data_IF_008994603053
#
_entry.id   IF_008994603053
#
_cell.length_a   1.000
_cell.length_b   1.000
_cell.length_c   1.000
_cell.angle_alpha   90.00
_cell.angle_beta   90.00
_cell.angle_gamma   90.00
#
_symmetry.space_group_name_H-M   'P 1'
#
loop_
_entity.id
_entity.type
_entity.pdbx_description
1 polymer ?
#
# COMPACT_ATOMS: atom_id res chain seq x y z
N UNK A 1 -7.08 -22.31 17.08
CA UNK A 1 -7.47 -21.39 15.37
C UNK A 1 -6.19 -20.66 15.07
N UNK A 2 -5.04 -20.85 14.22
CA UNK A 2 -4.23 -20.14 14.14
C UNK A 2 -4.92 -18.69 13.81
N UNK A 3 -3.67 -17.51 14.49
CA UNK A 3 -3.99 -16.13 14.85
C UNK A 3 -4.35 -15.73 13.20
N UNK A 4 -5.19 -15.07 12.68
CA UNK A 4 -5.82 -14.03 11.57
C UNK A 4 -3.93 -12.81 11.58
N UNK A 5 -3.48 -13.18 10.13
CA UNK A 5 -2.50 -11.96 9.90
C UNK A 5 -2.92 -10.69 9.83
N UNK A 6 -2.84 -9.88 10.41
CA UNK A 6 -3.31 -8.63 10.73
C UNK A 6 -2.25 -7.65 9.46
N UNK A 7 -3.09 -7.27 8.11
CA UNK A 7 -2.40 -6.43 6.96
C UNK A 7 -2.82 -4.88 7.34
N UNK A 8 -2.01 -4.12 7.21
CA UNK A 8 -2.46 -2.64 6.72
C UNK A 8 -2.08 -2.48 5.24
N UNK A 9 -3.08 -2.45 4.76
CA UNK A 9 -2.91 -2.08 2.92
C UNK A 9 -3.18 -0.56 2.86
N UNK A 10 -2.24 -0.07 2.37
CA UNK A 10 -1.78 1.90 2.14
C UNK A 10 -2.59 1.79 0.75
N UNK A 11 -3.74 2.52 0.31
CA UNK A 11 -3.91 2.86 -1.15
C UNK A 11 -3.41 4.37 -1.50
N UNK A 12 -2.68 4.68 -2.44
CA UNK A 12 -2.27 5.78 -3.34
C UNK A 12 -2.73 6.05 -4.30
N UNK A 13 -2.71 7.74 -4.46
CA UNK A 13 -3.33 8.27 -6.00
C UNK A 13 -2.87 8.24 -7.28
N UNK A 14 -3.58 6.65 -7.65
CA UNK A 14 -3.33 6.47 -9.01
C UNK A 14 -4.24 5.39 -9.66
N UNK A 15 -4.68 5.54 -10.82
CA UNK A 15 -6.03 5.17 -11.17
C UNK A 15 -5.93 3.57 -11.29
N UNK A 16 -4.91 2.64 -10.58
CA UNK A 16 -4.83 1.67 -10.11
C UNK A 16 -5.91 1.20 -9.17
N UNK A 17 -6.02 2.51 -8.63
CA UNK A 17 -6.19 2.37 -7.00
C UNK A 17 -8.20 1.58 -6.75
N UNK A 18 -8.23 1.33 -8.23
CA UNK A 18 -9.92 0.52 -8.16
C UNK A 18 -9.39 -0.82 -7.99
N UNK A 19 -7.98 -1.20 -7.89
CA UNK A 19 -7.99 -2.86 -7.73
C UNK A 19 -7.58 -3.09 -6.30
N UNK A 20 -7.46 -2.00 -5.18
CA UNK A 20 -7.01 -2.42 -4.04
C UNK A 20 -8.78 -3.07 -3.36
N UNK A 21 -9.84 -2.88 -4.32
CA UNK A 21 -10.64 -3.30 -3.60
C UNK A 21 -10.29 -4.92 -4.10
N UNK A 22 -10.32 -5.13 -5.10
CA UNK A 22 -9.78 -6.68 -5.55
C UNK A 22 -9.07 -7.14 -4.69
N UNK A 23 -7.83 -6.44 -4.36
CA UNK A 23 -6.64 -6.97 -2.87
C UNK A 23 -7.15 -7.43 -2.22
N UNK A 24 -7.81 -6.40 -1.42
CA UNK A 24 -8.40 -5.99 -0.08
C UNK A 24 -9.77 -7.49 -0.06
N UNK A 25 -10.49 -7.92 -1.14
CA UNK A 25 -11.49 -9.01 -1.42
C UNK A 25 -11.00 -10.08 -0.89
N UNK A 26 -9.48 -10.41 -1.90
CA UNK A 26 -9.08 -11.61 -2.07
C UNK A 26 -8.19 -11.97 -0.37
N UNK A 27 -7.67 -10.83 0.35
CA UNK A 27 -6.85 -11.20 1.28
C UNK A 27 -8.23 -11.45 2.73
N UNK A 28 -9.20 -11.39 2.28
CA UNK A 28 -9.93 -11.70 3.13
C UNK A 28 -10.46 -12.60 2.93
N UNK A 29 -10.77 -13.40 2.12
CA UNK A 29 -11.42 -14.66 1.33
C UNK A 29 -10.07 -15.83 1.89
N UNK A 30 -9.01 -15.10 2.31
CA UNK A 30 -8.24 -16.12 2.52
C UNK A 30 -7.40 -15.79 3.93
N UNK A 31 -8.56 -15.20 4.53
CA UNK A 31 -8.49 -15.36 6.26
C UNK A 31 -7.81 -13.81 6.99
N UNK A 32 -6.79 -13.55 6.28
CA UNK A 32 -6.75 -12.18 6.85
C UNK A 32 -7.66 -11.15 7.36
N UNK A 33 -7.10 -10.65 8.41
CA UNK A 33 -7.76 -9.25 8.65
C UNK A 33 -7.13 -7.88 8.34
N UNK A 34 -7.88 -7.43 7.66
CA UNK A 34 -7.50 -5.84 6.61
C UNK A 34 -7.76 -4.92 6.96
N UNK A 35 -6.87 -3.90 7.53
CA UNK A 35 -7.25 -2.50 7.92
C UNK A 35 -6.56 -1.69 6.28
N UNK A 36 -7.21 -0.75 6.49
CA UNK A 36 -7.00 0.52 4.79
C UNK A 36 -6.63 1.40 5.41
N UNK A 37 -5.51 2.07 4.56
CA UNK A 37 -5.26 3.48 4.78
C UNK A 37 -5.34 4.31 3.54
N UNK A 38 -6.04 5.07 3.04
CA UNK A 38 -6.33 5.40 2.14
C UNK A 38 -5.58 6.96 2.12
N UNK A 39 -4.39 7.58 1.14
CA UNK A 39 -4.18 8.89 1.10
C UNK A 39 -5.42 9.69 0.35
N UNK A 40 -5.23 10.93 0.70
CA UNK A 40 -6.17 11.74 0.14
C UNK A 40 -6.44 11.87 -1.37
N UNK A 41 -5.14 11.67 -2.47
CA UNK A 41 -5.11 10.99 -3.68
C UNK A 41 -5.90 10.29 -4.01
N UNK A 42 -5.91 9.11 -3.58
CA UNK A 42 -6.47 7.87 -3.46
C UNK A 42 -8.05 7.69 -3.29
N UNK A 43 -8.69 8.58 -2.60
CA UNK A 43 -10.12 9.04 -2.37
C UNK A 43 -11.00 9.85 -3.90
N UNK A 44 -9.61 9.93 -4.62
CA UNK A 44 -10.45 10.37 -6.53
C UNK A 44 -10.82 9.19 -7.62
N UNK A 45 -10.31 7.93 -7.13
CA UNK A 45 -10.11 6.90 -7.45
C UNK A 45 -11.10 5.74 -6.71
N UNK A 46 -10.98 5.49 -5.80
CA UNK A 46 -12.53 4.88 -5.11
C UNK A 46 -12.51 5.22 -3.87
N UNK A 47 -14.06 4.77 -3.50
CA UNK A 47 -14.44 5.72 -2.42
C UNK A 47 -13.66 4.75 -0.94
N UNK A 48 -13.62 5.51 0.13
CA UNK A 48 -13.20 4.45 1.48
C UNK A 48 -14.49 3.41 1.94
N UNK A 49 -15.69 3.92 1.62
CA UNK A 49 -16.96 3.20 1.51
C UNK A 49 -16.41 1.53 0.89
N UNK A 50 -16.48 1.15 -0.14
CA UNK A 50 -16.20 0.15 -1.16
C UNK A 50 -14.54 -0.48 -0.08
N UNK A 51 -13.89 -0.08 0.20
CA UNK A 51 -12.49 -0.62 1.12
C UNK A 51 -13.08 -1.10 2.64
N UNK A 52 -13.79 -0.14 3.39
CA UNK A 52 -14.62 -0.55 4.56
C UNK A 52 -15.41 -1.85 4.54
N UNK A 53 -16.14 -1.83 3.33
CA UNK A 53 -16.96 -3.37 3.29
C UNK A 53 -16.42 -4.49 3.05
N UNK A 54 -15.37 -4.24 2.12
CA UNK A 54 -14.59 -5.38 1.54
C UNK A 54 -13.93 -5.80 2.96
N UNK A 55 -13.08 -4.73 3.32
CA UNK A 55 -12.19 -5.35 4.86
C UNK A 55 -13.17 -5.71 6.05
N UNK A 56 -14.21 -5.55 6.08
CA UNK A 56 -15.34 -5.31 7.61
C UNK A 56 -14.54 -4.36 8.66
N UNK A 57 -14.07 -3.24 8.19
CA UNK A 57 -13.36 -2.64 9.39
C UNK A 57 -13.05 -1.08 8.80
N UNK A 58 -12.79 -0.46 9.81
CA UNK A 58 -12.69 0.77 9.66
C UNK A 58 -11.28 1.28 8.29
N UNK A 59 -11.51 2.79 7.59
CA UNK A 59 -10.44 3.17 6.43
C UNK A 59 -10.07 4.22 7.20
N UNK A 60 -9.08 4.86 7.74
CA UNK A 60 -8.23 5.64 7.57
C UNK A 60 -8.20 6.51 6.10
N UNK A 61 -7.70 8.05 6.79
CA UNK A 61 -7.35 8.55 5.55
C UNK A 61 -6.92 9.72 5.90
N UNK A 62 -7.14 10.36 7.21
CA UNK A 62 -6.62 11.46 8.09
C UNK A 62 -5.61 11.37 8.95
N UNK A 63 -4.74 12.29 9.24
CA UNK A 63 -3.82 12.00 10.00
C UNK A 63 -3.99 12.46 11.74
N UNK A 64 -5.20 13.69 11.56
CA UNK A 64 -5.84 13.91 12.56
C UNK A 64 -7.20 14.00 12.84
N UNK A 65 -7.74 12.86 12.22
CA UNK A 65 -8.81 13.10 12.64
C UNK A 65 -8.88 12.97 14.55
N UNK A 66 -10.26 13.04 14.96
CA UNK A 66 -10.38 12.88 16.53
C UNK A 66 -10.19 11.40 16.55
N UNK A 67 -9.74 10.71 17.73
CA UNK A 67 -9.07 9.45 18.11
C UNK A 67 -10.92 9.18 18.61
N UNK A 68 -11.07 7.66 18.72
CA UNK A 68 -12.55 7.06 18.54
C UNK A 68 -11.93 6.88 20.39
N UNK A 69 -10.61 6.38 20.60
CA UNK A 69 -10.12 6.10 22.39
C UNK A 69 -8.68 6.84 22.07
N UNK A 70 -7.90 6.95 23.39
CA UNK A 70 -6.90 7.84 23.51
C UNK A 70 -5.56 7.07 23.23
N UNK A 71 -5.74 6.53 21.48
CA UNK A 71 -4.70 5.63 21.09
C UNK A 71 -3.88 6.47 20.21
N UNK A 72 -3.15 6.62 20.26
CA UNK A 72 -1.97 6.97 18.80
C UNK A 72 -2.23 6.13 17.68
N UNK A 73 -3.10 6.80 16.98
CA UNK A 73 -3.80 5.79 15.80
C UNK A 73 -2.15 4.95 15.29
N UNK A 74 -1.57 5.61 14.48
CA UNK A 74 -0.12 5.40 13.82
C UNK A 74 0.44 4.56 14.44
N UNK A 75 0.47 4.65 15.59
CA UNK A 75 1.49 3.33 16.27
C UNK A 75 0.66 2.47 16.41
N UNK A 76 -0.04 2.21 17.02
CA UNK A 76 -1.30 1.05 17.17
C UNK A 76 -1.31 0.10 15.94
N UNK A 77 -1.69 1.23 14.91
CA UNK A 77 -1.75 0.61 13.65
C UNK A 77 -0.55 -0.22 12.79
N UNK A 78 0.93 0.54 13.29
CA UNK A 78 1.81 -0.22 13.31
C UNK A 78 2.34 -1.25 13.90
N UNK A 79 2.14 -1.05 14.95
CA UNK A 79 3.26 -2.35 16.19
C UNK A 79 2.01 -3.45 16.08
N UNK A 80 0.64 -3.10 15.45
CA UNK A 80 -0.08 -4.38 15.61
C UNK A 80 -0.18 -5.36 13.74
N UNK A 81 0.27 -4.14 12.83
CA UNK A 81 1.00 -5.04 11.39
C UNK A 81 1.78 -5.90 11.43
N UNK A 82 1.30 -7.17 11.25
CA UNK A 82 2.13 -8.37 10.68
C UNK A 82 2.69 -8.63 8.93
N UNK A 83 2.34 -7.13 8.24
CA UNK A 83 2.76 -6.47 7.29
C UNK A 83 2.04 -5.26 6.40
N UNK A 84 2.90 -4.31 6.05
CA UNK A 84 2.40 -3.00 5.65
C UNK A 84 2.14 -3.37 4.13
N UNK A 85 1.51 -3.63 3.09
CA UNK A 85 0.99 -3.58 1.82
C UNK A 85 1.10 -2.20 1.38
N UNK A 86 1.87 -1.61 0.50
CA UNK A 86 0.99 -0.39 -0.66
C UNK A 86 0.74 -0.84 -1.96
N UNK A 87 -0.46 -0.99 -2.32
CA UNK A 87 -0.91 -1.20 -3.10
C UNK A 87 -1.99 -0.66 -3.65
N UNK A 88 -1.89 0.58 -4.73
CA UNK A 88 -0.63 0.85 -5.42
C UNK A 88 0.41 1.94 -4.86
N UNK A 89 1.49 1.53 -5.34
CA UNK A 89 2.58 2.46 -4.77
C UNK A 89 2.78 3.24 -5.65
N UNK A 90 2.50 5.01 -5.74
CA UNK A 90 2.63 5.97 -6.44
C UNK A 90 4.26 6.22 -6.44
N UNK A 91 4.70 7.04 -7.80
CA UNK A 91 6.35 7.52 -7.10
C UNK A 91 6.80 8.59 -6.02
N UNK A 92 5.16 9.13 -5.76
CA UNK A 92 5.45 10.17 -4.96
C UNK A 92 5.16 9.32 -3.49
N UNK A 93 4.70 8.40 -3.06
CA UNK A 93 4.50 7.83 -1.77
C UNK A 93 6.11 6.80 -1.79
N UNK A 94 6.91 6.46 -2.62
CA UNK A 94 8.09 5.81 -2.77
C UNK A 94 9.13 7.29 -2.86
N UNK A 95 9.15 8.02 -3.26
CA UNK A 95 10.20 9.08 -2.76
C UNK A 95 9.68 9.74 -1.47
N UNK A 96 8.25 9.66 -0.69
CA UNK A 96 8.78 10.22 0.42
C UNK A 96 8.87 9.06 1.74
N UNK A 97 8.56 7.84 1.25
CA UNK A 97 9.32 6.79 2.73
C UNK A 97 10.95 6.67 1.75
N UNK A 98 11.91 6.94 0.73
CA UNK A 98 12.61 7.12 0.81
C UNK A 98 13.74 8.07 1.36
N UNK A 99 12.92 9.57 1.31
CA UNK A 99 13.40 10.50 1.85
C UNK A 99 12.87 10.64 3.24
N UNK A 100 12.14 9.61 4.11
CA UNK A 100 12.00 10.07 5.56
C UNK A 100 11.16 10.75 5.80
N UNK A 101 10.07 11.62 5.03
CA UNK A 101 9.22 12.30 4.42
C UNK A 101 7.84 11.48 5.51
N UNK A 102 7.68 11.84 6.53
CA UNK A 102 6.11 11.23 7.27
C UNK A 102 5.01 12.21 7.27
N UNK A 103 4.36 12.94 6.35
CA UNK A 103 3.69 14.28 6.22
C UNK A 103 2.17 14.06 6.04
N UNK A 104 1.89 12.16 6.23
CA UNK A 104 0.77 11.89 6.05
C UNK A 104 0.56 10.51 6.76
N UNK A 105 -0.90 10.15 6.87
CA UNK A 105 -1.04 8.88 8.09
C UNK A 105 -0.04 7.20 7.42
N UNK A 106 -0.36 7.17 6.43
CA UNK A 106 -0.02 6.03 5.53
C UNK A 106 1.81 6.22 5.59
N UNK A 107 2.54 7.39 5.68
CA UNK A 107 4.35 7.40 5.66
C UNK A 107 4.62 7.86 7.13
N UNK A 108 3.50 7.75 8.26
CA UNK A 108 3.96 7.94 9.21
C UNK A 108 3.84 6.51 9.76
N UNK A 109 2.86 5.64 9.35
CA UNK A 109 2.54 4.17 9.57
C UNK A 109 3.43 3.78 9.40
N UNK A 110 4.15 3.71 8.06
CA UNK A 110 4.90 2.78 7.54
C UNK A 110 6.58 2.83 8.00
N UNK A 111 6.84 3.97 8.61
CA UNK A 111 8.22 4.49 8.97
C UNK A 111 8.26 4.09 10.29
N UNK A 112 7.07 4.11 11.09
CA UNK A 112 6.80 3.50 12.98
C UNK A 112 6.66 2.23 12.49
N UNK A 113 6.71 1.10 11.39
CA UNK A 113 6.36 -0.21 11.87
C UNK A 113 7.23 -1.00 12.04
N UNK A 114 7.62 -2.00 12.37
CA UNK A 114 8.47 -3.04 13.01
C UNK A 114 8.38 -4.43 11.66
N UNK A 115 6.67 -4.54 11.30
CA UNK A 115 6.48 -4.90 10.01
C UNK A 115 7.66 -5.11 8.74
N UNK A 116 7.23 -5.80 8.10
CA UNK A 116 7.72 -6.10 6.69
C UNK A 116 7.07 -5.45 5.86
N UNK A 117 7.74 -4.23 4.93
CA UNK A 117 6.89 -3.35 3.52
C UNK A 117 6.99 -4.09 2.79
N UNK A 118 5.56 -4.37 2.04
CA UNK A 118 5.65 -4.75 0.31
C UNK A 118 5.37 -3.58 0.09
N UNK A 119 5.82 -3.49 -1.76
CA UNK A 119 5.50 -2.24 -2.19
C UNK A 119 4.81 -2.50 -3.50
N UNK A 120 3.63 -2.32 -3.75
CA UNK A 120 3.14 -2.39 -5.58
C UNK A 120 3.25 -1.57 -6.47
N UNK A 121 3.99 -1.38 -7.31
CA UNK A 121 4.56 0.35 -7.63
C UNK A 121 3.22 0.08 -8.81
N UNK A 122 2.52 1.57 -9.42
CA UNK A 122 1.66 1.41 -10.51
C UNK A 122 1.85 3.11 -11.06
N UNK A 123 2.64 3.36 -12.22
CA UNK A 123 2.77 4.45 -12.77
C UNK A 123 3.14 4.30 -14.34
N UNK A 124 3.31 5.64 -14.99
CA UNK A 124 3.67 5.63 -16.30
C UNK A 124 5.33 5.09 -16.39
N UNK A 125 5.51 4.54 -17.36
CA UNK A 125 7.23 4.03 -17.84
C UNK A 125 8.36 5.01 -17.49
N UNK A 126 7.91 6.28 -18.02
CA UNK A 126 8.81 7.44 -18.20
C UNK A 126 9.07 7.63 -16.58
N UNK A 127 8.12 7.79 -15.62
CA UNK A 127 8.00 7.54 -14.07
C UNK A 127 8.66 6.68 -13.19
N UNK A 128 8.42 5.65 -14.32
CA UNK A 128 9.09 4.97 -13.31
C UNK A 128 10.95 4.40 -13.43
N UNK A 129 11.23 4.70 -14.81
CA UNK A 129 12.33 4.56 -15.69
C UNK A 129 13.14 5.71 -15.34
N UNK A 130 12.22 6.64 -14.37
CA UNK A 130 12.99 7.95 -13.95
C UNK A 130 14.02 7.64 -13.17
N UNK A 131 15.71 8.35 -13.39
CA UNK A 131 16.38 7.86 -12.51
C UNK A 131 16.44 8.23 -10.76
N UNK A 132 15.72 9.14 -10.65
CA UNK A 132 15.27 9.59 -9.32
C UNK A 132 14.13 8.15 -8.49
N UNK A 133 13.62 8.00 -8.91
CA UNK A 133 12.31 6.86 -8.51
C UNK A 133 13.01 5.32 -8.26
N UNK A 134 14.01 4.82 -9.74
CA UNK A 134 14.61 3.94 -9.40
C UNK A 134 16.09 4.02 -8.13
N UNK A 135 16.56 5.41 -7.74
CA UNK A 135 17.42 5.20 -7.03
C UNK A 135 17.00 5.03 -5.21
N UNK A 136 15.40 5.39 -5.67
CA UNK A 136 14.62 5.64 -4.08
C UNK A 136 14.05 4.07 -3.90
N UNK A 137 13.72 3.48 -5.36
CA UNK A 137 13.76 1.91 -5.02
C UNK A 137 14.54 1.30 -4.92
N UNK A 138 15.79 1.71 -4.71
CA UNK A 138 16.95 0.91 -4.30
C UNK A 138 17.36 0.70 -3.26
N UNK A 139 17.42 2.02 -2.86
CA UNK A 139 17.45 2.47 -1.59
C UNK A 139 16.37 1.87 -0.98
N UNK A 140 15.88 1.78 -0.97
CA UNK A 140 14.18 1.13 -0.17
C UNK A 140 14.52 0.01 0.16
N UNK A 141 14.76 -0.90 -1.09
CA UNK A 141 15.16 -2.41 -1.25
C UNK A 141 16.76 -2.99 -0.70
N UNK A 142 17.55 -2.22 -0.23
CA UNK A 142 18.65 -2.20 0.45
C UNK A 142 18.53 -2.48 2.24
N UNK A 143 17.48 -1.72 2.32
CA UNK A 143 16.96 -1.29 3.94
C UNK A 143 16.02 -1.90 4.04
N UNK A 144 15.74 -3.26 3.23
CA UNK A 144 14.93 -4.57 3.19
C UNK A 144 13.07 -4.03 3.47
N UNK A 145 13.04 -3.10 2.46
CA UNK A 145 11.44 -2.97 2.25
C UNK A 145 11.91 -4.09 0.53
N UNK A 146 10.65 -5.08 0.60
CA UNK A 146 9.57 -5.76 -0.77
C UNK A 146 9.42 -5.08 -1.47
N UNK A 147 9.31 -5.17 -3.15
CA UNK A 147 9.00 -4.79 -3.94
C UNK A 147 8.38 -5.92 -4.24
N UNK A 148 6.75 -5.72 -5.50
CA UNK A 148 6.58 -6.80 -6.43
C UNK A 148 5.84 -5.61 -7.77
N UNK A 149 6.38 -6.22 -8.71
CA UNK A 149 6.64 -5.44 -10.35
C UNK A 149 6.94 -4.09 -10.35
N UNK A 150 6.57 -3.36 -10.60
CA UNK A 150 5.35 -3.32 -11.90
C UNK A 150 6.10 -4.51 -13.04
N UNK A 151 4.93 -4.64 -13.57
CA UNK A 151 4.59 -5.43 -14.86
C UNK A 151 4.82 -5.05 -16.30
N UNK A 152 5.21 -5.00 -17.13
CA UNK A 152 4.89 -4.50 -18.86
C UNK A 152 3.42 -5.05 -19.04
N UNK A 153 2.97 -3.67 -19.77
CA UNK A 153 1.40 -4.02 -19.89
C UNK A 153 1.00 -2.61 -20.65
N UNK A 154 -0.14 -2.56 -21.07
CA UNK A 154 -0.80 -1.58 -21.69
C UNK A 154 -1.36 -0.59 -20.59
N UNK A 155 -0.49 0.54 -20.70
CA UNK A 155 -1.17 1.74 -19.92
C UNK A 155 -2.15 2.60 -20.05
N UNK A 156 -2.51 2.92 -19.05
CA UNK A 156 -3.40 4.46 -19.42
C UNK A 156 -2.72 5.19 -20.64
N UNK A 157 -2.18 5.55 -21.18
CA UNK A 157 -1.30 6.43 -22.34
C UNK A 157 -1.30 5.77 -23.46
N UNK A 158 -2.15 4.40 -23.79
CA UNK A 158 -2.33 3.31 -24.96
C UNK A 158 -0.59 2.34 -24.93
N UNK A 159 0.50 3.19 -24.38
CA UNK A 159 1.63 2.00 -24.79
C UNK A 159 1.66 0.86 -24.05
N UNK A 160 2.61 -0.03 -24.30
CA UNK A 160 2.71 -1.34 -23.57
C UNK A 160 4.22 -1.00 -23.37
N UNK A 161 4.14 -0.77 -22.02
CA UNK A 161 5.22 -0.83 -21.50
C UNK A 161 5.70 -1.05 -19.82
N UNK A 162 6.33 -0.81 -18.65
CA UNK A 162 6.78 -1.04 -17.63
C UNK A 162 5.87 -0.10 -16.93
N UNK A 163 5.50 -0.22 -15.96
CA UNK A 163 5.25 0.33 -14.84
C UNK A 163 3.18 0.01 -14.94
N UNK A 164 3.09 -1.09 -15.18
CA UNK A 164 1.52 -1.74 -14.70
C UNK A 164 1.90 -2.30 -13.75
N UNK A 165 0.81 -2.18 -12.49
CA UNK A 165 0.74 -2.80 -11.09
C UNK A 165 0.89 -4.66 -11.11
N UNK A 166 1.63 -5.11 -10.66
CA UNK A 166 1.55 -6.68 -10.64
C UNK A 166 0.31 -7.60 -10.43
N UNK A 167 -0.59 -8.31 -10.53
CA UNK A 167 -1.80 -8.91 -10.61
C UNK A 167 -2.03 -9.34 -9.19
N UNK A 168 -3.34 -8.77 -9.04
CA UNK A 168 -3.90 -9.36 -7.69
C UNK A 168 -3.61 -10.52 -6.74
N UNK A 169 -3.39 -11.61 -7.41
CA UNK A 169 -3.46 -12.80 -7.08
C UNK A 169 -1.90 -12.87 -6.95
N UNK A 170 -1.00 -12.74 -7.07
CA UNK A 170 0.72 -12.36 -7.37
C UNK A 170 0.96 -11.48 -5.75
N UNK A 171 -0.14 -10.41 -5.83
CA UNK A 171 0.17 -9.25 -4.57
C UNK A 171 -0.30 -10.17 -3.71
N UNK A 172 -1.58 -10.56 -3.24
CA UNK A 172 -2.05 -11.16 -1.97
C UNK A 172 -1.10 -12.54 -1.63
N UNK A 173 -0.50 -13.18 -2.70
CA UNK A 173 0.27 -14.26 -2.29
C UNK A 173 1.39 -13.90 -1.92
N UNK A 174 2.31 -12.99 -1.95
CA UNK A 174 3.56 -12.63 -1.56
C UNK A 174 3.05 -11.47 -0.02
N UNK A 175 1.80 -11.32 -0.13
CA UNK A 175 1.21 -10.32 0.99
C UNK A 175 1.34 -10.96 2.06
N UNK A 176 0.86 -12.26 2.05
CA UNK A 176 0.68 -13.23 3.13
C UNK A 176 1.76 -14.39 3.19
N UNK A 177 2.35 -14.10 2.41
CA UNK A 177 3.74 -15.23 2.53
C UNK A 177 4.76 -14.27 3.34
N UNK A 178 4.78 -12.98 3.47
CA UNK A 178 5.36 -11.97 3.75
C UNK A 178 5.14 -11.66 5.48
N UNK A 179 3.79 -11.48 5.57
CA UNK A 179 3.45 -11.30 7.00
C UNK A 179 3.88 -12.05 7.93
N UNK A 180 3.98 -11.88 9.16
CA UNK A 180 4.72 -12.72 10.40
C UNK A 180 3.82 -13.21 11.18
#
# INVERSE_FOLDING_TARGET
MAARKKIILGATGSIAAFKAADIVSSLVQKGAEVHVIMTREAENFITPLTLAMLSCNKVYSRMFDMPDAWDVEHISLADSADLVLIAPATANVIGKLAGGICDDLLTCVVTATRAPVLIAPAMNDGMYTHKIVEANIARLKEIGYHFIGPVKGRLVCGRNAMGRMSGIDEIAANALKLAR
#
